data_IF_676424922040
#
_entry.id   IF_676424922040
#
_cell.length_a   1.000
_cell.length_b   1.000
_cell.length_c   1.000
_cell.angle_alpha   90.00
_cell.angle_beta   90.00
_cell.angle_gamma   90.00
#
_symmetry.space_group_name_H-M   'P 1'
#
loop_
_entity.id
_entity.type
_entity.pdbx_description
1 polymer ?
#
# COMPACT_ATOMS: atom_id res chain seq x y z
N UNK A 1 39.02 8.87 43.32
CA UNK A 1 37.40 8.43 43.99
C UNK A 1 36.31 9.07 43.36
N UNK A 2 35.73 8.16 42.24
CA UNK A 2 34.93 8.28 41.69
C UNK A 2 34.88 9.21 40.62
N UNK A 3 34.49 8.68 39.07
CA UNK A 3 34.28 7.42 38.10
C UNK A 3 32.94 6.80 38.50
N UNK A 4 31.87 7.64 38.02
CA UNK A 4 30.59 6.61 38.05
C UNK A 4 29.35 7.45 37.62
N UNK A 5 28.90 8.16 36.53
CA UNK A 5 28.04 7.42 35.50
C UNK A 5 28.15 7.30 34.40
N UNK A 6 28.39 7.00 33.26
CA UNK A 6 28.08 6.54 31.60
C UNK A 6 27.64 5.26 31.86
N UNK A 7 25.89 5.19 32.16
CA UNK A 7 25.43 4.32 31.92
C UNK A 7 24.18 3.93 30.87
N UNK A 8 24.96 3.63 29.81
CA UNK A 8 24.43 2.65 28.69
C UNK A 8 22.88 3.54 28.04
N UNK A 9 23.02 4.19 26.51
CA UNK A 9 22.19 4.36 26.09
C UNK A 9 21.74 3.03 24.71
N UNK A 10 22.40 2.01 25.01
CA UNK A 10 22.64 0.77 24.59
C UNK A 10 22.10 0.17 23.95
N UNK A 11 20.17 0.38 25.01
CA UNK A 11 19.04 -0.28 24.64
C UNK A 11 18.26 0.01 23.56
N UNK A 12 18.39 1.35 23.07
CA UNK A 12 17.33 1.89 22.23
C UNK A 12 17.63 1.31 20.45
N UNK A 13 18.74 1.00 20.47
CA UNK A 13 19.54 0.93 19.43
C UNK A 13 19.44 -0.09 18.40
N UNK A 14 19.55 -1.21 19.60
CA UNK A 14 19.11 -2.80 19.36
C UNK A 14 18.01 -2.86 18.87
N UNK A 15 16.98 -2.21 19.37
CA UNK A 15 15.60 -2.53 19.40
C UNK A 15 15.26 -1.77 18.28
N UNK A 16 15.66 -1.05 17.41
CA UNK A 16 15.22 -0.34 16.28
C UNK A 16 15.95 -1.35 15.25
N UNK A 17 17.12 -2.13 14.91
CA UNK A 17 17.78 -2.10 14.27
C UNK A 17 16.98 -3.59 13.95
N UNK A 18 16.22 -4.29 14.64
CA UNK A 18 15.89 -5.49 15.10
C UNK A 18 14.32 -5.47 14.42
N UNK A 19 13.51 -4.21 14.62
CA UNK A 19 12.53 -4.32 13.63
C UNK A 19 12.76 -3.49 12.34
N UNK A 20 13.75 -2.80 11.69
CA UNK A 20 14.45 -3.20 10.77
C UNK A 20 14.74 -4.06 9.89
N UNK A 21 15.74 -5.01 10.65
CA UNK A 21 15.46 -6.06 9.81
C UNK A 21 14.24 -7.20 9.93
N UNK A 22 13.25 -7.18 10.59
CA UNK A 22 11.91 -8.15 10.84
C UNK A 22 11.17 -7.45 9.42
N UNK A 23 11.29 -5.85 8.95
CA UNK A 23 10.39 -4.99 7.91
C UNK A 23 10.76 -5.98 6.37
N UNK A 24 12.62 -5.77 6.54
CA UNK A 24 13.35 -6.38 5.39
C UNK A 24 12.40 -8.24 5.17
N UNK A 25 13.14 -8.98 5.95
CA UNK A 25 12.07 -10.75 5.95
C UNK A 25 11.13 -10.44 5.70
N UNK A 26 10.04 -9.82 6.21
CA UNK A 26 8.88 -9.36 5.88
C UNK A 26 7.98 -9.30 4.27
N UNK A 27 9.05 -8.49 4.08
CA UNK A 27 9.21 -7.75 2.38
C UNK A 27 9.67 -9.17 1.69
N UNK A 28 10.75 -10.12 1.70
CA UNK A 28 11.03 -11.01 1.15
C UNK A 28 10.00 -12.01 1.18
N UNK A 29 9.57 -12.69 2.59
CA UNK A 29 8.65 -13.14 2.67
C UNK A 29 7.56 -12.89 1.88
N UNK A 30 6.74 -12.11 1.78
CA UNK A 30 5.38 -12.04 1.63
C UNK A 30 5.31 -11.56 -0.08
N UNK A 31 6.85 -11.11 -0.37
CA UNK A 31 7.12 -10.51 -2.00
C UNK A 31 7.88 -11.29 -2.93
N UNK A 32 8.99 -12.00 -2.53
CA UNK A 32 10.14 -12.46 -2.58
C UNK A 32 9.70 -13.62 -3.56
N UNK A 33 8.74 -13.43 -4.82
CA UNK A 33 8.27 -14.84 -5.89
C UNK A 33 8.25 -13.82 -6.97
N UNK A 34 7.85 -14.69 -8.20
CA UNK A 34 7.32 -14.15 -9.52
C UNK A 34 5.52 -14.29 -9.07
N UNK A 35 4.93 -13.00 -9.71
CA UNK A 35 3.92 -12.67 -9.39
C UNK A 35 3.47 -12.36 -11.07
N UNK A 36 2.15 -12.86 -10.91
CA UNK A 36 1.75 -12.44 -12.14
C UNK A 36 0.34 -11.66 -11.95
N UNK A 37 -0.25 -10.92 -13.30
CA UNK A 37 -1.47 -10.45 -12.74
C UNK A 37 -2.03 -9.77 -14.04
N UNK A 38 -2.60 -8.57 -13.67
CA UNK A 38 -2.94 -7.23 -14.14
C UNK A 38 -3.07 -6.18 -13.51
N UNK A 39 -2.34 -5.31 -13.77
CA UNK A 39 -2.84 -3.85 -13.65
C UNK A 39 -3.70 -2.81 -14.39
N UNK A 40 -4.66 -2.42 -13.58
CA UNK A 40 -5.71 -1.17 -14.36
C UNK A 40 -5.15 -0.08 -13.68
N UNK A 41 -4.93 0.81 -14.62
CA UNK A 41 -5.23 2.21 -14.42
C UNK A 41 -6.53 2.88 -14.76
N UNK A 42 -7.12 4.02 -13.77
CA UNK A 42 -7.83 4.64 -13.46
C UNK A 42 -7.21 6.50 -13.58
N UNK A 43 -8.20 6.80 -14.47
CA UNK A 43 -8.09 8.40 -13.88
C UNK A 43 -8.49 8.41 -12.41
N UNK A 44 -8.35 10.26 -12.36
CA UNK A 44 -9.10 10.42 -10.62
C UNK A 44 -10.24 10.27 -11.11
N UNK A 45 -11.02 10.44 -11.83
CA UNK A 45 -12.74 10.14 -12.06
C UNK A 45 -13.08 8.93 -11.81
N UNK A 46 -12.00 7.66 -11.62
CA UNK A 46 -12.64 6.62 -11.65
C UNK A 46 -12.61 5.95 -13.42
N UNK A 47 -12.84 7.09 -14.09
CA UNK A 47 -12.44 6.27 -15.68
C UNK A 47 -11.25 5.37 -15.99
N UNK A 48 -11.62 4.16 -16.35
CA UNK A 48 -10.55 3.00 -16.90
C UNK A 48 -9.77 3.75 -18.00
N UNK A 49 -8.47 3.89 -17.82
CA UNK A 49 -7.57 4.27 -19.06
C UNK A 49 -6.50 3.39 -19.39
N UNK A 50 -6.22 2.21 -19.06
CA UNK A 50 -5.37 1.11 -19.53
C UNK A 50 -5.24 0.00 -18.69
N UNK A 51 -5.15 -1.15 -19.24
CA UNK A 51 -5.04 -2.77 -18.92
C UNK A 51 -4.02 -3.24 -19.44
N UNK A 52 -3.18 -4.14 -18.47
CA UNK A 52 -1.50 -4.05 -18.68
C UNK A 52 -1.72 -5.71 -17.90
N UNK A 53 -1.26 -6.83 -18.44
CA UNK A 53 -0.80 -7.76 -18.10
C UNK A 53 0.79 -7.48 -17.17
N UNK A 54 0.75 -8.03 -16.26
CA UNK A 54 1.84 -7.71 -15.62
C UNK A 54 2.44 -8.92 -14.65
N UNK A 55 3.59 -8.92 -15.00
CA UNK A 55 5.00 -9.68 -14.33
C UNK A 55 5.70 -9.06 -13.07
N UNK A 56 5.86 -9.24 -12.26
CA UNK A 56 6.31 -8.38 -10.99
C UNK A 56 7.14 -9.59 -10.33
N UNK A 57 8.58 -9.98 -10.68
CA UNK A 57 9.22 -10.43 -10.23
C UNK A 57 10.43 -10.06 -9.10
N UNK A 58 10.47 -10.43 -8.01
CA UNK A 58 11.55 -10.41 -6.43
C UNK A 58 12.26 -11.35 -6.26
N UNK A 59 13.26 -11.17 -6.84
CA UNK A 59 14.24 -12.03 -6.39
C UNK A 59 15.34 -12.04 -5.75
N UNK A 60 15.37 -12.33 -4.21
CA UNK A 60 16.51 -12.24 -3.20
C UNK A 60 18.17 -12.85 -3.36
N UNK A 61 18.96 -12.00 -2.97
CA UNK A 61 20.25 -12.67 -2.98
C UNK A 61 20.18 -14.06 -1.99
N UNK A 62 21.46 -14.93 -2.26
CA UNK A 62 21.11 -15.94 -1.66
C UNK A 62 21.16 -15.48 -0.27
N UNK A 63 22.19 -14.60 0.45
CA UNK A 63 22.34 -13.88 1.49
C UNK A 63 21.03 -12.79 2.00
N UNK A 64 20.15 -12.44 1.34
CA UNK A 64 19.28 -11.53 1.34
C UNK A 64 19.71 -10.04 1.60
N UNK A 65 20.54 -10.22 1.23
CA UNK A 65 21.34 -8.54 1.48
C UNK A 65 20.83 -7.38 0.61
N UNK A 66 20.32 -8.10 -0.73
CA UNK A 66 19.88 -6.92 -2.22
C UNK A 66 18.65 -8.22 -2.33
N UNK A 67 17.90 -7.44 -3.39
CA UNK A 67 16.57 -8.08 -3.99
C UNK A 67 16.49 -7.12 -5.03
N UNK A 68 16.94 -8.33 -6.73
CA UNK A 68 16.36 -7.99 -7.83
C UNK A 68 14.91 -7.94 -8.30
N UNK A 69 14.18 -6.59 -8.32
CA UNK A 69 12.86 -6.02 -8.56
C UNK A 69 13.16 -6.38 -10.16
N UNK A 70 12.33 -6.90 -11.08
CA UNK A 70 11.81 -7.00 -11.81
C UNK A 70 10.42 -6.98 -12.76
N UNK A 71 10.27 -6.16 -13.27
CA UNK A 71 8.69 -5.66 -14.00
C UNK A 71 8.70 -5.55 -15.61
N UNK A 72 7.64 -6.52 -15.87
CA UNK A 72 7.26 -6.13 -17.03
C UNK A 72 5.56 -6.17 -17.34
N UNK A 73 5.52 -5.27 -18.08
CA UNK A 73 3.76 -4.89 -18.44
C UNK A 73 3.74 -5.28 -19.92
N UNK A 74 2.35 -5.75 -20.54
CA UNK A 74 2.32 -5.57 -21.76
C UNK A 74 0.55 -5.12 -21.88
N UNK A 75 0.58 -4.40 -22.39
CA UNK A 75 -1.06 -3.76 -23.17
C UNK A 75 -1.74 -4.23 -23.61
N UNK A 76 -2.68 -5.02 -23.04
CA UNK A 76 -3.56 -5.88 -23.76
C UNK A 76 -4.35 -5.22 -24.74
N UNK A 77 -4.53 -3.87 -24.93
CA UNK A 77 -5.10 -3.48 -26.14
C UNK A 77 -4.10 -3.18 -27.08
N UNK A 78 -2.76 -3.10 -26.79
CA UNK A 78 -2.03 -2.94 -28.04
C UNK A 78 -0.89 -3.83 -27.46
N UNK A 79 -0.69 -5.40 -27.69
CA UNK A 79 0.41 -6.18 -27.06
C UNK A 79 1.88 -5.84 -27.77
N UNK A 80 2.09 -4.89 -28.32
CA UNK A 80 3.39 -4.63 -29.05
C UNK A 80 3.79 -3.47 -28.10
N UNK A 81 3.38 -2.71 -27.44
CA UNK A 81 3.43 -1.77 -25.86
C UNK A 81 4.24 -2.86 -25.00
N UNK A 82 4.89 -3.31 -24.59
CA UNK A 82 6.12 -3.61 -23.64
C UNK A 82 6.63 -3.02 -22.86
N UNK A 83 6.43 -2.57 -22.32
CA UNK A 83 7.52 -1.87 -20.49
C UNK A 83 8.26 -2.79 -19.91
N UNK A 84 9.33 -3.12 -19.64
CA UNK A 84 10.12 -3.55 -19.00
C UNK A 84 11.19 -2.87 -18.11
N UNK A 85 11.22 -3.00 -16.99
CA UNK A 85 12.20 -2.30 -15.92
C UNK A 85 12.83 -3.45 -14.97
N UNK A 86 14.17 -2.76 -14.62
CA UNK A 86 14.44 -3.56 -13.32
C UNK A 86 15.45 -2.68 -12.46
N UNK A 87 15.25 -3.06 -11.37
CA UNK A 87 15.88 -2.55 -10.17
C UNK A 87 17.13 -3.36 -9.23
N UNK A 88 17.49 -2.80 -8.33
CA UNK A 88 18.26 -3.99 -7.19
C UNK A 88 17.92 -2.64 -5.97
N UNK A 89 17.08 -3.35 -5.03
CA UNK A 89 16.77 -3.26 -3.71
C UNK A 89 17.82 -3.57 -2.90
N UNK A 90 18.58 -2.50 -1.85
CA UNK A 90 19.45 -2.57 -1.05
C UNK A 90 18.50 -3.37 0.49
N UNK A 91 18.89 -3.70 1.51
CA UNK A 91 18.58 -3.48 2.76
C UNK A 91 19.40 -1.75 2.93
N UNK A 92 18.61 -0.82 3.49
CA UNK A 92 18.73 0.31 3.51
C UNK A 92 18.02 0.72 4.69
N UNK A 93 18.86 1.15 5.72
CA UNK A 93 18.08 2.27 6.91
C UNK A 93 16.67 1.75 7.26
N UNK A 94 15.83 2.60 7.52
CA UNK A 94 14.68 2.30 8.69
C UNK A 94 13.50 1.90 7.79
N UNK A 95 13.49 1.25 7.29
CA UNK A 95 12.82 0.82 6.06
C UNK A 95 13.16 0.47 4.66
N UNK A 96 12.07 -0.04 3.79
CA UNK A 96 12.62 -0.10 2.48
C UNK A 96 12.17 0.69 1.53
N UNK A 97 13.09 1.44 1.33
CA UNK A 97 13.33 2.69 0.02
C UNK A 97 12.58 2.56 -1.40
N UNK A 98 11.98 2.97 -1.64
CA UNK A 98 11.24 2.40 -2.90
C UNK A 98 12.29 2.96 -3.98
N UNK A 99 12.43 1.95 -5.08
CA UNK A 99 13.01 1.97 -5.81
C UNK A 99 12.91 2.99 -6.92
N UNK A 100 11.70 3.58 -7.31
CA UNK A 100 11.14 4.84 -8.18
C UNK A 100 11.36 5.74 -7.57
N UNK A 101 11.04 6.03 -6.47
CA UNK A 101 10.63 6.75 -5.15
C UNK A 101 11.30 6.79 -3.84
N UNK A 102 12.58 6.91 -3.61
CA UNK A 102 13.79 6.73 -2.87
C UNK A 102 13.37 7.73 -1.62
N UNK A 103 12.06 8.70 -1.77
CA UNK A 103 11.78 9.29 -0.69
C UNK A 103 10.39 8.51 -0.06
N UNK A 104 9.87 7.73 -0.42
CA UNK A 104 9.55 6.93 0.07
C UNK A 104 9.42 5.80 0.79
N UNK A 105 8.66 5.28 2.02
CA UNK A 105 9.17 4.54 3.10
C UNK A 105 8.06 3.44 2.82
N UNK A 106 8.31 2.41 2.83
CA UNK A 106 7.77 1.19 2.76
C UNK A 106 8.08 0.12 3.60
N UNK A 107 6.59 -0.12 4.11
CA UNK A 107 6.31 -0.98 5.45
C UNK A 107 5.35 -2.12 5.49
N UNK A 108 5.22 -3.27 6.52
CA UNK A 108 4.75 -4.04 6.00
C UNK A 108 4.25 -4.57 7.99
N UNK A 109 3.24 -5.17 7.99
CA UNK A 109 2.68 -5.51 8.73
C UNK A 109 2.63 -7.21 9.06
N UNK A 110 2.74 -7.81 10.46
CA UNK A 110 2.63 -9.11 10.63
C UNK A 110 0.83 -9.85 10.30
N UNK A 111 0.38 -8.80 9.53
CA UNK A 111 -1.14 -8.97 8.94
C UNK A 111 -1.24 -9.27 7.92
N UNK A 112 -0.20 -9.63 6.89
CA UNK A 112 0.20 -10.05 5.66
C UNK A 112 -0.35 -8.23 4.50
N UNK A 113 -0.35 -7.13 5.00
CA UNK A 113 -0.50 -6.09 4.99
C UNK A 113 0.32 -5.10 4.73
N UNK A 114 0.60 -4.18 3.40
CA UNK A 114 1.68 -3.22 3.53
C UNK A 114 1.64 -1.92 3.01
N UNK A 115 2.45 -0.85 3.17
CA UNK A 115 1.96 0.81 2.90
C UNK A 115 3.15 1.64 2.31
N UNK A 116 3.40 1.86 0.87
CA UNK A 116 4.54 2.99 0.72
C UNK A 116 3.87 4.01 0.44
N UNK A 117 4.09 5.00 1.23
CA UNK A 117 4.20 6.13 1.88
C UNK A 117 5.34 7.35 1.81
N UNK A 118 5.18 8.42 1.46
CA UNK A 118 5.71 9.55 2.08
C UNK A 118 5.37 11.04 3.15
N UNK A 119 5.63 11.43 3.53
CA UNK A 119 4.85 12.51 4.08
C UNK A 119 4.15 13.63 2.98
N UNK A 120 2.79 13.71 3.16
CA UNK A 120 2.35 14.77 2.04
C UNK A 120 2.80 16.09 1.46
N UNK A 121 3.04 16.39 0.63
CA UNK A 121 3.65 17.76 0.53
C UNK A 121 2.96 18.30 -0.29
N UNK A 122 2.86 19.83 -0.25
CA UNK A 122 2.34 20.98 -0.62
C UNK A 122 3.03 21.03 -1.96
N UNK A 123 2.20 21.42 -3.28
CA UNK A 123 2.91 21.54 -4.78
C UNK A 123 3.84 20.13 -4.87
N UNK A 124 3.37 19.42 -4.91
CA UNK A 124 4.24 18.00 -5.21
C UNK A 124 3.19 16.90 -5.39
N UNK A 125 3.35 15.81 -6.57
CA UNK A 125 2.52 14.77 -6.57
C UNK A 125 2.43 13.81 -5.27
N UNK A 126 1.77 13.74 -4.92
CA UNK A 126 1.84 12.54 -3.41
C UNK A 126 1.66 11.27 -4.25
N UNK A 127 2.06 10.27 -4.01
CA UNK A 127 1.64 8.89 -4.55
C UNK A 127 1.39 8.15 -2.79
N UNK A 128 0.46 6.73 -2.62
CA UNK A 128 0.17 6.69 -1.74
C UNK A 128 -0.37 4.86 -2.50
N UNK A 129 0.98 3.51 -1.55
CA UNK A 129 0.84 2.17 -2.42
C UNK A 129 0.21 1.35 -1.42
N UNK A 130 -1.37 1.21 -1.35
CA UNK A 130 -1.51 -0.25 0.21
C UNK A 130 -1.55 -1.43 -0.34
N UNK A 131 -0.94 -2.19 0.20
CA UNK A 131 -0.42 -3.73 -0.55
C UNK A 131 -1.58 -4.75 0.57
N UNK A 132 -2.23 -5.73 -0.16
CA UNK A 132 -3.30 -6.41 0.91
C UNK A 132 -2.50 -8.07 0.11
N UNK A 133 -2.36 -8.93 1.27
CA UNK A 133 -2.51 -10.12 0.58
C UNK A 133 -3.15 -10.90 1.53
N UNK A 134 -3.48 -12.04 0.59
CA UNK A 134 -4.33 -13.52 1.12
C UNK A 134 -3.65 -14.42 0.59
N UNK A 135 -3.14 -15.44 1.28
CA UNK A 135 -2.62 -16.58 0.67
C UNK A 135 -1.24 -16.42 -0.42
N UNK A 136 -1.41 -17.37 -1.42
CA UNK A 136 -1.06 -17.05 -2.93
C UNK A 136 -1.18 -15.62 -3.62
N UNK A 137 -2.31 -14.81 -3.32
CA UNK A 137 -3.04 -13.64 -4.16
C UNK A 137 -2.62 -12.41 -3.49
N UNK A 138 -2.57 -11.32 -3.74
CA UNK A 138 -2.28 -10.09 -3.39
C UNK A 138 -2.87 -8.90 -4.74
N UNK A 139 -3.69 -7.90 -3.60
CA UNK A 139 -3.79 -6.38 -4.03
C UNK A 139 -2.53 -5.50 -3.94
N UNK A 140 -2.67 -4.73 -4.96
CA UNK A 140 -2.06 -3.05 -4.35
C UNK A 140 -2.66 -2.48 -4.86
N UNK A 141 -2.49 -0.98 -4.04
CA UNK A 141 -3.50 -0.04 -5.06
C UNK A 141 -2.71 1.19 -4.61
N UNK A 142 -2.13 1.93 -6.00
CA UNK A 142 -1.54 3.18 -5.70
C UNK A 142 -2.11 4.36 -6.28
N UNK A 143 -2.36 5.27 -4.91
CA UNK A 143 -3.56 6.47 -5.38
C UNK A 143 -2.39 7.47 -5.33
N UNK A 144 -3.09 8.12 -6.42
CA UNK A 144 -2.21 9.59 -6.80
C UNK A 144 -2.76 10.46 -6.62
N UNK A 145 -2.59 11.89 -6.03
CA UNK A 145 -2.98 13.47 -5.68
C UNK A 145 -2.03 14.15 -6.50
N UNK A 146 -2.43 15.21 -7.27
CA UNK A 146 -1.95 16.05 -7.77
C UNK A 146 -1.76 17.32 -7.71
N UNK A 147 -0.85 18.40 -7.44
CA UNK A 147 -1.36 19.67 -6.80
C UNK A 147 -2.83 20.24 -7.98
N UNK A 148 -3.81 20.80 -7.29
CA UNK A 148 -4.55 21.23 -7.94
C UNK A 148 -4.19 22.67 -8.25
N UNK A 149 -4.03 23.01 -9.73
CA UNK A 149 -3.53 23.87 -10.28
C UNK A 149 -4.57 25.01 -11.12
N UNK A 150 -5.89 24.67 -10.82
CA UNK A 150 -7.03 25.31 -11.38
C UNK A 150 -7.32 26.68 -9.92
N UNK A 151 -6.92 26.10 -8.72
CA UNK A 151 -7.06 27.59 -8.14
C UNK A 151 -6.07 27.90 -7.14
N UNK A 152 -5.54 29.40 -7.45
CA UNK A 152 -4.21 29.61 -7.09
C UNK A 152 -4.18 29.64 -5.72
N UNK A 153 -4.95 29.51 -4.69
CA UNK A 153 -4.74 29.62 -3.23
C UNK A 153 -4.68 28.61 -2.35
N UNK A 154 -5.72 27.63 -2.70
CA UNK A 154 -5.65 25.94 -1.81
C UNK A 154 -4.47 25.38 -2.24
N UNK A 155 -3.71 24.92 -1.14
CA UNK A 155 -2.63 23.96 -0.76
C UNK A 155 -3.62 22.58 -1.20
N UNK A 156 -4.17 22.10 -2.03
CA UNK A 156 -5.41 21.34 -2.34
C UNK A 156 -4.03 20.30 -3.29
N UNK A 157 -4.50 18.90 -3.25
CA UNK A 157 -4.16 18.35 -4.19
C UNK A 157 -5.31 17.44 -4.60
N UNK A 158 -5.89 17.12 -5.77
CA UNK A 158 -7.19 16.38 -6.32
C UNK A 158 -5.98 14.86 -6.79
N UNK A 159 -7.42 14.12 -6.56
CA UNK A 159 -7.23 12.40 -6.83
C UNK A 159 -6.67 12.29 -8.71
N UNK A 160 -5.90 12.04 -8.98
CA UNK A 160 -5.58 11.72 -10.50
C UNK A 160 -5.62 11.20 -10.66
N UNK A 161 -5.09 9.69 -10.24
CA UNK A 161 -4.98 9.00 -10.97
C UNK A 161 -4.83 7.43 -9.33
N UNK A 162 -5.77 5.99 -10.20
CA UNK A 162 -5.63 5.38 -9.39
C UNK A 162 -4.97 3.90 -10.42
N UNK A 163 -3.96 3.46 -9.48
CA UNK A 163 -3.58 1.83 -10.25
C UNK A 163 -3.54 0.37 -9.41
N UNK A 164 -4.09 0.25 -9.80
CA UNK A 164 -4.62 -1.45 -9.37
C UNK A 164 -4.18 -2.45 -9.85
N UNK A 165 -2.89 -3.12 -9.30
CA UNK A 165 -2.68 -4.49 -9.38
C UNK A 165 -3.70 -5.34 -8.59
N UNK A 166 -3.74 -6.58 -9.33
CA UNK A 166 -4.13 -7.91 -8.73
C UNK A 166 -3.57 -9.25 -9.29
N UNK A 167 -2.43 -9.63 -8.37
CA UNK A 167 -1.81 -10.82 -8.61
C UNK A 167 -1.63 -11.86 -7.81
N UNK A 168 -0.97 -12.70 -8.65
CA UNK A 168 -1.26 -14.46 -8.13
C UNK A 168 0.29 -15.04 -8.06
N UNK A 169 0.70 -15.68 -7.06
CA UNK A 169 2.39 -16.34 -7.44
C UNK A 169 2.21 -17.03 -8.68
N UNK A 170 3.30 -17.08 -9.59
CA UNK A 170 3.05 -17.55 -11.08
C UNK A 170 2.66 -18.99 -10.94
N UNK A 171 2.78 -19.83 -10.16
CA UNK A 171 2.69 -21.08 -10.39
C UNK A 171 1.13 -21.67 -9.97
N UNK A 172 0.19 -20.49 -9.69
CA UNK A 172 -1.13 -20.98 -9.06
C UNK A 172 -1.94 -21.09 -10.10
N UNK A 173 -3.16 -21.86 -10.70
CA UNK A 173 -3.85 -22.48 -11.88
C UNK A 173 -4.83 -22.66 -10.89
N UNK A 174 -6.47 -22.31 -11.41
CA UNK A 174 -6.16 -21.38 -12.62
C UNK A 174 -6.02 -19.83 -11.88
N UNK A 175 -5.54 -19.19 -12.96
CA UNK A 175 -5.71 -17.71 -12.97
C UNK A 175 -6.95 -17.07 -12.39
N UNK A 176 -7.03 -16.09 -11.01
CA UNK A 176 -8.20 -15.80 -10.08
C UNK A 176 -8.57 -15.21 -10.50
N UNK A 177 -8.29 -13.94 -11.00
CA UNK A 177 -8.40 -12.32 -11.57
C UNK A 177 -9.66 -12.71 -12.63
N UNK A 178 -10.51 -11.71 -12.42
CA UNK A 178 -11.30 -11.30 -13.25
C UNK A 178 -10.56 -10.37 -14.62
N UNK A 179 -11.05 -10.89 -15.53
CA UNK A 179 -10.84 -9.52 -16.79
C UNK A 179 -12.17 -8.57 -16.79
N UNK A 180 -12.85 -8.85 -15.55
CA UNK A 180 -14.09 -7.56 -15.99
C UNK A 180 -13.14 -6.09 -15.71
N UNK A 181 -13.42 -5.12 -17.05
CA UNK A 181 -13.44 -4.32 -16.94
C UNK A 181 -14.22 -3.29 -15.78
N UNK A 182 -14.46 -2.74 -14.79
CA UNK A 182 -15.41 -1.88 -13.93
C UNK A 182 -15.78 -0.46 -14.57
N UNK A 183 -16.61 -0.21 -14.62
CA UNK A 183 -17.35 0.49 -14.32
C UNK A 183 -17.21 1.09 -12.89
N UNK A 184 -16.87 2.09 -11.79
CA UNK A 184 -17.30 2.77 -11.24
C UNK A 184 -18.71 2.54 -10.31
N UNK A 185 -18.95 1.61 -9.81
CA UNK A 185 -20.49 1.15 -9.10
C UNK A 185 -20.28 1.83 -7.66
N UNK A 186 -21.61 2.46 -7.43
CA UNK A 186 -22.07 2.66 -6.46
C UNK A 186 -22.66 0.91 -5.54
N UNK A 187 -21.57 0.74 -4.68
CA UNK A 187 -22.25 -0.33 -3.49
C UNK A 187 -22.61 -0.10 -2.53
N UNK A 188 -23.66 -0.50 -1.93
CA UNK A 188 -23.67 -0.75 -0.19
C UNK A 188 -22.59 -1.13 -0.09
N UNK A 189 -21.56 -0.64 0.98
CA UNK A 189 -20.48 -1.35 1.50
C UNK A 189 -21.18 -2.29 2.90
N UNK A 190 -20.76 -3.50 2.84
CA UNK A 190 -21.74 -4.15 3.74
C UNK A 190 -20.89 -3.98 5.44
N UNK A 191 -22.51 -4.48 5.96
CA UNK A 191 -22.04 -4.23 7.45
C UNK A 191 -20.55 -5.14 7.60
N UNK A 192 -19.89 -4.78 8.38
CA UNK A 192 -18.60 -4.93 8.82
C UNK A 192 -18.38 -4.94 10.13
N UNK A 193 -17.67 -5.86 10.77
CA UNK A 193 -17.35 -5.92 12.21
C UNK A 193 -15.29 -6.56 12.25
N UNK A 194 -15.29 -5.43 12.63
CA UNK A 194 -13.43 -5.86 12.98
C UNK A 194 -13.43 -6.89 13.69
N UNK A 195 -12.58 -7.79 13.34
CA UNK A 195 -12.52 -9.06 14.45
C UNK A 195 -10.69 -8.83 14.78
N UNK A 196 -9.96 -8.66 14.36
CA UNK A 196 -8.20 -8.31 14.34
C UNK A 196 -7.74 -6.98 13.60
N UNK A 197 -7.12 -6.21 14.82
CA UNK A 197 -6.95 -4.47 14.10
C UNK A 197 -5.48 -4.32 14.56
N UNK A 198 -4.90 -4.26 13.85
CA UNK A 198 -2.91 -3.70 14.36
C UNK A 198 -2.86 -2.09 13.90
N UNK A 199 -1.96 -1.03 14.16
CA UNK A 199 -1.62 -0.33 13.84
C UNK A 199 0.25 -0.80 13.62
N UNK A 200 0.72 -0.22 13.06
CA UNK A 200 1.86 0.04 12.07
C UNK A 200 2.63 1.08 11.91
N UNK A 201 3.34 1.54 13.16
CA UNK A 201 3.49 3.49 12.84
C UNK A 201 4.66 3.62 12.37
N UNK A 202 4.35 4.73 11.36
CA UNK A 202 5.70 4.96 10.41
C UNK A 202 6.80 5.42 11.42
N UNK A 203 8.19 5.22 11.39
CA UNK A 203 9.11 5.37 11.71
C UNK A 203 9.76 4.86 13.04
N UNK A 204 8.92 4.34 13.53
CA UNK A 204 9.12 3.39 15.03
C UNK A 204 9.15 1.41 14.66
N UNK A 205 8.04 1.52 13.27
CA UNK A 205 7.90 0.09 13.17
C UNK A 205 7.03 -0.53 14.10
N UNK A 206 6.19 -0.04 15.20
CA UNK A 206 6.03 -0.50 16.40
C UNK A 206 4.62 -1.38 16.13
N UNK A 207 3.84 -2.14 16.55
CA UNK A 207 3.12 -3.12 15.92
C UNK A 207 1.98 -3.11 17.46
N UNK A 208 1.15 -2.49 16.85
CA UNK A 208 0.23 -1.93 18.63
C UNK A 208 -1.47 -2.64 18.33
N UNK A 209 -1.40 -3.64 18.90
CA UNK A 209 -2.75 -3.64 18.62
C UNK A 209 -4.01 -3.19 19.33
N UNK A 210 -5.18 -2.72 18.21
CA UNK A 210 -6.41 -2.33 18.83
C UNK A 210 -7.76 -2.69 19.16
N UNK A 211 -8.11 -3.35 19.72
CA UNK A 211 -9.09 -4.13 19.45
C UNK A 211 -10.56 -3.72 19.47
N UNK A 212 -10.75 -2.04 19.90
CA UNK A 212 -11.80 -1.66 20.02
C UNK A 212 -11.81 -0.29 18.74
N UNK A 213 -10.82 -0.56 18.13
CA UNK A 213 -10.84 -0.03 16.71
C UNK A 213 -12.11 0.10 15.76
N UNK A 214 -13.01 1.18 15.77
CA UNK A 214 -14.16 0.63 14.72
C UNK A 214 -13.50 0.48 13.24
N UNK A 215 -14.53 -0.23 12.26
CA UNK A 215 -14.42 -0.64 11.08
C UNK A 215 -15.19 0.88 10.14
N UNK A 216 -14.76 1.73 10.04
CA UNK A 216 -15.43 3.00 9.21
C UNK A 216 -15.24 3.03 8.12
N UNK A 217 -16.47 3.33 7.96
CA UNK A 217 -16.59 4.05 6.45
C UNK A 217 -16.89 5.29 6.16
N UNK A 218 -16.76 6.27 5.84
CA UNK A 218 -17.10 7.56 5.42
C UNK A 218 -17.68 8.02 4.67
N UNK A 219 -18.77 8.38 4.21
CA UNK A 219 -19.17 8.31 2.88
C UNK A 219 -18.91 10.36 2.59
N UNK A 220 -18.72 11.36 3.86
CA UNK A 220 -19.33 12.34 3.04
C UNK A 220 -17.76 12.95 3.24
N UNK A 221 -17.92 14.16 1.82
CA UNK A 221 -16.35 14.62 0.81
C UNK A 221 -15.51 13.39 0.53
N UNK A 222 -15.78 12.39 0.59
CA UNK A 222 -14.90 11.38 0.04
C UNK A 222 -15.60 10.61 -1.70
N UNK A 223 -14.25 10.01 -1.77
CA UNK A 223 -14.69 9.27 -3.24
C UNK A 223 -14.23 7.83 -3.18
N UNK A 224 -15.91 6.87 -3.19
CA UNK A 224 -15.69 5.57 -2.97
C UNK A 224 -15.97 4.90 -4.76
N UNK A 225 -14.80 4.06 -4.83
CA UNK A 225 -14.87 3.38 -6.16
C UNK A 225 -14.95 1.62 -5.70
N UNK A 226 -15.72 0.89 -6.43
CA UNK A 226 -15.77 -0.69 -6.04
C UNK A 226 -15.10 -0.72 -7.62
N UNK A 227 -13.92 -1.79 -7.29
CA UNK A 227 -13.81 -2.40 -8.47
C UNK A 227 -13.90 -3.87 -8.41
N UNK A 228 -13.68 -4.81 -9.22
CA UNK A 228 -14.03 -6.28 -9.37
C UNK A 228 -13.07 -7.19 -8.51
N UNK A 229 -13.54 -8.22 -8.04
CA UNK A 229 -12.50 -9.07 -7.06
C UNK A 229 -13.20 -8.74 -5.73
N UNK A 230 -13.99 -7.97 -5.75
CA UNK A 230 -14.39 -7.06 -3.99
C UNK A 230 -13.54 -6.59 -3.35
N UNK A 231 -12.75 -5.92 -4.23
CA UNK A 231 -11.83 -4.54 -4.08
C UNK A 231 -12.73 -3.13 -3.99
N UNK A 232 -12.49 -2.14 -3.24
CA UNK A 232 -12.77 -1.14 -3.08
C UNK A 232 -12.30 -0.16 -2.11
N UNK A 233 -11.97 1.07 -2.94
CA UNK A 233 -11.33 2.37 -2.29
C UNK A 233 -12.08 3.78 -1.68
N UNK A 234 -11.73 3.78 -0.68
CA UNK A 234 -12.73 5.14 -0.21
C UNK A 234 -11.85 6.13 0.41
N UNK A 235 -11.36 7.53 -0.20
CA UNK A 235 -10.41 8.44 -0.42
C UNK A 235 -11.08 9.59 -0.10
N UNK A 236 -10.48 10.58 0.47
CA UNK A 236 -11.20 11.70 0.29
C UNK A 236 -11.18 12.59 -1.73
N UNK A 237 -11.89 13.33 -1.72
CA UNK A 237 -12.43 14.15 -3.03
C UNK A 237 -10.76 14.91 -3.60
N UNK A 238 -10.34 15.49 -2.23
CA UNK A 238 -8.74 16.56 -1.67
C UNK A 238 -7.88 16.04 -0.99
N UNK A 239 -6.69 16.28 -0.80
CA UNK A 239 -5.84 16.27 0.11
C UNK A 239 -4.85 17.69 0.61
N UNK A 240 -5.21 18.12 1.58
CA UNK A 240 -4.78 19.41 2.24
C UNK A 240 -3.35 18.62 2.93
N UNK A 241 -2.31 18.93 2.49
CA UNK A 241 -1.07 18.69 3.26
C UNK A 241 -0.76 19.19 4.61
N UNK A 242 -0.72 18.56 5.57
CA UNK A 242 -0.27 19.01 7.05
C UNK A 242 -1.65 18.53 7.86
N UNK A 243 -2.49 18.48 7.38
CA UNK A 243 -3.95 17.90 8.21
C UNK A 243 -4.33 16.34 8.12
N UNK A 244 -4.50 15.95 9.33
CA UNK A 244 -5.08 14.52 9.16
C UNK A 244 -5.95 13.98 8.08
N UNK A 245 -5.59 13.16 6.98
CA UNK A 245 -6.42 12.31 6.16
C UNK A 245 -6.28 10.75 6.29
N UNK A 246 -7.26 9.74 5.61
CA UNK A 246 -6.94 9.01 5.52
C UNK A 246 -7.61 8.12 4.41
N UNK A 247 -6.49 7.21 3.79
CA UNK A 247 -6.87 6.37 2.30
C UNK A 247 -6.84 5.06 2.98
N UNK A 248 -8.18 4.30 2.73
CA UNK A 248 -8.54 2.99 2.50
C UNK A 248 -8.71 2.19 1.67
N UNK A 249 -8.04 1.09 1.54
CA UNK A 249 -8.75 0.37 0.64
C UNK A 249 -8.72 -1.30 1.47
N UNK A 250 -9.96 -1.60 0.76
CA UNK A 250 -10.87 -3.13 1.34
C UNK A 250 -11.00 -4.16 0.13
N UNK A 251 -10.62 -4.86 0.52
CA UNK A 251 -10.53 -6.68 -0.09
C UNK A 251 -11.64 -7.43 0.69
N UNK A 252 -12.60 -7.68 -0.18
CA UNK A 252 -13.30 -9.16 -0.04
C UNK A 252 -12.80 -10.37 -0.46
N UNK A 253 -11.78 -10.82 -0.09
CA UNK A 253 -10.77 -12.00 -0.40
C UNK A 253 -11.84 -13.02 -0.44
N UNK A 254 -12.91 -13.08 0.30
CA UNK A 254 -14.25 -14.85 0.46
C UNK A 254 -15.15 -14.20 0.92
N UNK A 255 -16.62 -14.96 0.72
CA UNK A 255 -17.78 -14.60 1.00
C UNK A 255 -18.52 -13.73 2.17
N UNK A 256 -17.31 -14.35 3.88
CA UNK A 256 -17.38 -13.81 4.64
C UNK A 256 -16.39 -13.33 5.33
N UNK A 257 -15.05 -12.58 4.52
CA UNK A 257 -14.25 -12.16 4.92
C UNK A 257 -13.77 -10.57 4.06
N UNK A 258 -13.56 -9.40 4.86
CA UNK A 258 -12.66 -8.27 4.34
C UNK A 258 -11.37 -8.41 5.18
N UNK A 259 -10.20 -8.24 4.24
CA UNK A 259 -9.20 -7.54 4.33
C UNK A 259 -9.43 -6.14 4.40
N UNK A 260 -8.54 -5.11 5.24
CA UNK A 260 -8.27 -3.27 5.03
C UNK A 260 -7.05 -2.98 5.60
N UNK A 261 -6.84 -2.03 4.91
CA UNK A 261 -5.82 -1.43 4.89
C UNK A 261 -5.84 0.05 4.73
N UNK A 262 -5.54 1.17 5.69
CA UNK A 262 -5.99 2.82 6.11
C UNK A 262 -4.31 3.23 6.14
N UNK A 263 -4.26 3.83 4.96
CA UNK A 263 -3.26 5.02 5.56
C UNK A 263 -3.92 5.92 6.12
N UNK A 264 -2.59 6.30 7.34
CA UNK A 264 -3.10 7.55 8.01
C UNK A 264 -2.14 8.50 8.12
N UNK A 265 -2.32 9.48 8.08
CA UNK A 265 -1.76 10.63 7.92
C UNK A 265 -2.23 11.46 8.91
N UNK A 266 -1.03 11.81 9.80
CA UNK A 266 -1.05 12.51 11.62
C UNK A 266 -1.03 14.00 11.14
N UNK A 267 -0.26 14.42 9.71
CA UNK A 267 0.80 15.44 9.49
C UNK A 267 1.51 15.62 8.34
N UNK A 268 2.26 16.54 7.91
CA UNK A 268 3.31 16.81 6.71
C UNK A 268 4.39 16.32 6.62
N UNK A 269 4.90 16.00 8.06
CA UNK A 269 6.35 15.65 8.45
C UNK A 269 6.53 13.96 8.07
N UNK A 270 5.57 13.16 8.73
CA UNK A 270 5.70 11.73 8.23
C UNK A 270 5.50 11.15 7.36
N UNK A 271 5.81 9.99 6.57
CA UNK A 271 4.75 9.11 6.18
C UNK A 271 3.94 7.96 6.93
N UNK A 272 2.87 7.70 6.14
CA UNK A 272 1.44 7.10 7.19
C UNK A 272 1.79 6.19 8.02
N UNK A 273 1.20 5.81 8.85
CA UNK A 273 0.98 5.16 9.86
C UNK A 273 0.15 3.80 8.53
N UNK A 274 0.04 2.44 9.20
CA UNK A 274 -0.62 1.79 8.45
C UNK A 274 -1.35 1.30 9.40
N UNK A 275 -2.92 0.95 9.64
CA UNK A 275 -3.76 0.62 10.38
C UNK A 275 -4.32 -0.72 9.38
N UNK A 276 -4.26 -1.80 10.16
CA UNK A 276 -4.91 -3.41 9.56
C UNK A 276 -5.98 -3.80 9.97
N UNK A 277 -6.87 -4.35 8.87
CA UNK A 277 -8.32 -4.62 9.64
C UNK A 277 -8.48 -6.21 9.29
N UNK A 278 -8.46 -6.85 10.14
CA UNK A 278 -9.19 -8.46 9.35
C UNK A 278 -11.07 -8.16 9.49
N UNK A 279 -11.80 -8.62 8.89
CA UNK A 279 -13.00 -7.70 9.47
C UNK A 279 -14.23 -9.04 8.86
N UNK A 280 -15.12 -9.28 9.51
CA UNK A 280 -16.30 -10.18 9.09
C UNK A 280 -17.33 -9.37 8.62
N UNK A 281 -18.21 -9.92 7.49
CA UNK A 281 -19.27 -9.54 6.72
C UNK A 281 -20.28 -9.45 8.26
N UNK A 282 -21.08 -9.16 8.31
CA UNK A 282 -22.31 -9.24 9.44
C UNK A 282 -23.83 -8.91 8.72
#
# INVERSE_FOLDING_TARGET
MNDHNQIQDNQSTDQSDEKLFRQWYRFIEDHGFTWKGILSRYKGNGILDKVLDSTRRFTPLADASQLEHYLCFINQDDPSEVQENTWIIEKCGPGISHPIDLSSTTMFSSKSSGVMSRPLRKDQANFTEIYLFQGNRRISVVIGYFPDRSKESENRCVLSGISLFREVKLDVVPFPWSNQRPEVSNRDYPSIKAIDTLVLRSGTFDEIPLPDYPAHWPKDGRLIFDFPDGISINVPETLEPGHDSTLIVSWRYSPDRIKRGVAHFTDDTRAADLITQECLIV
#
